data_IF_230974484756
#
_entry.id   IF_230974484756
#
_cell.length_a   1.000
_cell.length_b   1.000
_cell.length_c   1.000
_cell.angle_alpha   90.00
_cell.angle_beta   90.00
_cell.angle_gamma   90.00
#
_symmetry.space_group_name_H-M   'P 1'
#
loop_
_entity.id
_entity.type
_entity.pdbx_description
1 polymer ?
#
# COMPACT_ATOMS: atom_id res chain seq x y z
N UNK A 1 33.65 33.23 76.72
CA UNK A 1 34.21 31.57 76.56
C UNK A 1 34.60 30.64 75.02
N UNK A 2 35.52 30.86 74.35
CA UNK A 2 35.87 30.68 73.41
C UNK A 2 35.47 29.21 72.54
N UNK A 3 35.07 29.49 71.25
CA UNK A 3 34.93 27.90 70.72
C UNK A 3 35.60 28.16 69.44
N UNK A 4 37.05 27.04 69.71
CA UNK A 4 38.02 27.21 68.83
C UNK A 4 38.00 26.39 67.59
N UNK A 5 37.15 27.36 66.55
CA UNK A 5 37.05 26.68 65.40
C UNK A 5 38.14 25.65 64.65
N UNK A 6 37.82 24.73 64.50
CA UNK A 6 38.52 23.47 63.69
C UNK A 6 39.53 23.77 62.36
N UNK A 7 40.72 24.22 62.25
CA UNK A 7 41.33 24.00 61.14
C UNK A 7 41.29 23.69 59.75
N UNK A 8 41.85 24.59 59.07
CA UNK A 8 42.08 24.76 57.89
C UNK A 8 41.54 23.68 56.48
N UNK A 9 40.91 23.68 55.76
CA UNK A 9 40.98 22.71 54.32
C UNK A 9 42.37 23.45 53.73
N UNK A 10 43.07 22.51 53.60
CA UNK A 10 44.37 21.67 52.72
C UNK A 10 43.58 22.49 51.30
N UNK A 11 44.41 23.27 50.91
CA UNK A 11 44.33 23.66 49.66
C UNK A 11 44.49 22.42 48.69
N UNK A 12 44.09 21.35 47.85
CA UNK A 12 44.41 20.38 47.31
C UNK A 12 43.72 21.45 45.94
N UNK A 13 45.30 21.33 45.14
CA UNK A 13 45.69 22.15 43.70
C UNK A 13 44.44 21.51 42.81
N UNK A 14 44.28 22.20 41.85
CA UNK A 14 44.09 22.32 40.31
C UNK A 14 45.16 21.38 39.47
N UNK A 15 44.38 20.57 39.08
CA UNK A 15 44.92 20.08 37.60
C UNK A 15 44.16 20.04 36.82
N UNK A 16 44.18 20.90 35.83
CA UNK A 16 43.87 21.44 34.53
C UNK A 16 43.95 20.83 33.65
N UNK A 17 43.39 19.76 33.62
CA UNK A 17 43.78 18.32 32.32
C UNK A 17 42.47 18.15 31.25
N UNK A 18 42.77 18.72 30.51
CA UNK A 18 42.60 18.54 29.15
C UNK A 18 40.78 18.27 29.05
N UNK A 19 40.14 19.71 28.67
CA UNK A 19 39.12 19.46 27.71
C UNK A 19 39.99 19.04 26.37
N UNK A 20 40.08 17.55 26.03
CA UNK A 20 40.12 16.82 25.03
C UNK A 20 39.11 17.43 23.90
N UNK A 21 39.25 18.03 22.49
CA UNK A 21 38.15 18.24 21.40
C UNK A 21 38.52 16.84 20.74
N UNK A 22 37.67 16.61 21.07
CA UNK A 22 36.72 15.39 20.28
C UNK A 22 36.41 15.46 18.81
N UNK A 23 36.74 16.79 17.81
CA UNK A 23 35.87 17.15 16.79
C UNK A 23 35.73 16.38 15.70
N UNK A 24 36.69 14.56 15.22
CA UNK A 24 36.48 14.03 14.61
C UNK A 24 35.70 12.80 14.83
N UNK A 25 35.58 12.53 16.26
CA UNK A 25 34.49 11.72 16.35
C UNK A 25 32.99 11.94 16.05
N UNK A 26 32.42 13.08 16.72
CA UNK A 26 31.13 13.62 15.81
C UNK A 26 30.71 13.49 14.49
N UNK A 27 32.29 13.89 13.78
CA UNK A 27 31.48 13.49 12.17
C UNK A 27 31.53 12.03 11.54
N UNK A 28 31.96 11.15 12.63
CA UNK A 28 31.38 9.51 12.11
C UNK A 28 30.16 9.28 12.71
N UNK A 29 29.95 9.73 13.97
CA UNK A 29 28.59 10.03 14.51
C UNK A 29 27.68 9.93 13.87
N UNK A 30 27.37 11.55 13.15
CA UNK A 30 26.80 12.18 11.76
C UNK A 30 26.68 11.54 11.02
N UNK A 31 27.62 10.62 9.96
CA UNK A 31 27.47 10.00 9.01
C UNK A 31 26.89 8.78 9.22
N UNK A 32 26.92 8.39 10.15
CA UNK A 32 26.41 6.83 10.08
C UNK A 32 24.24 7.02 10.42
N UNK A 33 24.04 8.63 10.83
CA UNK A 33 22.74 8.94 10.74
C UNK A 33 22.01 9.10 9.03
N UNK A 34 22.57 9.46 8.59
CA UNK A 34 22.16 9.86 7.09
C UNK A 34 22.30 8.45 6.54
N UNK A 35 22.96 7.32 6.15
CA UNK A 35 22.63 6.41 6.04
C UNK A 35 21.65 5.73 6.11
N UNK A 36 21.28 5.50 7.30
CA UNK A 36 19.83 4.87 8.15
C UNK A 36 18.94 5.78 7.19
N UNK A 37 18.58 6.88 6.95
CA UNK A 37 17.24 7.68 6.76
C UNK A 37 17.19 7.32 4.85
N UNK A 38 18.63 7.45 4.16
CA UNK A 38 18.30 7.17 3.10
C UNK A 38 17.98 5.16 2.71
N UNK A 39 18.02 4.50 3.75
CA UNK A 39 17.75 3.11 3.17
C UNK A 39 16.15 3.42 3.51
N UNK A 40 15.88 4.14 4.80
CA UNK A 40 14.16 3.90 4.62
C UNK A 40 13.82 4.74 3.86
N UNK A 41 13.89 5.83 2.81
CA UNK A 41 13.07 6.32 2.03
C UNK A 41 13.16 5.00 0.92
N UNK A 42 14.01 4.39 0.59
CA UNK A 42 14.48 3.32 -0.67
C UNK A 42 13.81 2.19 -0.15
N UNK A 43 13.58 1.77 0.56
CA UNK A 43 12.47 0.39 0.86
C UNK A 43 11.31 0.70 0.85
N UNK A 44 10.66 1.91 1.04
CA UNK A 44 9.64 2.35 0.95
C UNK A 44 9.04 2.57 -0.52
N UNK A 45 9.99 3.44 -1.65
CA UNK A 45 10.09 3.72 -2.83
C UNK A 45 9.98 1.92 -3.78
N UNK A 46 10.64 1.44 -3.41
CA UNK A 46 10.82 0.05 -4.45
C UNK A 46 9.53 -0.61 -4.61
N UNK A 47 8.64 -0.76 -3.55
CA UNK A 47 7.10 -1.12 -3.29
C UNK A 47 6.53 0.13 -4.59
N UNK A 48 6.83 0.76 -4.62
CA UNK A 48 6.05 1.77 -5.12
C UNK A 48 6.69 1.63 -7.00
N UNK A 49 8.02 1.20 -7.20
CA UNK A 49 8.09 1.82 -8.98
C UNK A 49 7.95 0.38 -9.16
N UNK A 50 8.09 -0.73 -8.23
CA UNK A 50 7.47 -2.38 -8.77
C UNK A 50 6.06 -2.35 -8.90
N UNK A 51 5.32 -1.70 -10.05
CA UNK A 51 4.01 -2.47 -10.40
C UNK A 51 4.47 -3.91 -10.31
N UNK A 52 3.18 -4.67 -9.70
CA UNK A 52 2.70 -5.99 -9.98
C UNK A 52 2.74 -5.74 -11.30
N UNK A 53 4.22 -6.06 -12.42
CA UNK A 53 3.90 -6.76 -14.00
C UNK A 53 3.05 -7.30 -13.74
N UNK A 54 2.35 -7.00 -15.08
CA UNK A 54 1.50 -7.95 -15.40
C UNK A 54 1.16 -9.29 -15.42
N UNK A 55 0.07 -9.90 -14.41
CA UNK A 55 -0.46 -11.25 -15.18
C UNK A 55 -0.98 -10.72 -16.00
N UNK A 56 -0.74 -10.90 -17.27
CA UNK A 56 -1.89 -11.47 -18.28
C UNK A 56 -1.95 -13.14 -18.11
N UNK A 57 -3.44 -12.44 -18.11
CA UNK A 57 -3.94 -13.69 -17.65
C UNK A 57 -4.47 -14.06 -18.57
N UNK A 58 -4.10 -14.36 -20.49
CA UNK A 58 -3.91 -14.47 -21.28
C UNK A 58 -4.33 -16.03 -21.49
N UNK A 59 -5.27 -16.44 -22.22
CA UNK A 59 -5.41 -18.36 -22.10
C UNK A 59 -4.33 -19.18 -22.25
N UNK A 60 -3.92 -19.60 -20.97
CA UNK A 60 -2.94 -20.59 -21.39
C UNK A 60 -3.61 -21.82 -21.89
N UNK A 61 -3.50 -22.05 -23.19
CA UNK A 61 -3.81 -23.58 -23.37
C UNK A 61 -2.89 -24.40 -23.28
N UNK A 62 -2.49 -25.03 -21.90
CA UNK A 62 -1.59 -25.68 -21.43
C UNK A 62 -2.51 -27.37 -21.35
N UNK A 63 -2.79 -27.84 -22.10
CA UNK A 63 -3.12 -29.25 -22.05
C UNK A 63 -1.71 -30.04 -21.70
N UNK A 64 -2.24 -30.94 -20.50
CA UNK A 64 -1.24 -32.03 -19.67
C UNK A 64 0.09 -31.06 -18.70
N UNK A 65 -0.40 -30.39 -17.79
CA UNK A 65 -0.27 -30.68 -16.21
C UNK A 65 -1.79 -30.88 -15.27
N UNK A 66 -1.58 -31.96 -14.96
CA UNK A 66 -2.96 -32.37 -13.55
C UNK A 66 -2.39 -31.99 -12.52
N UNK A 67 -2.41 -30.87 -12.12
CA UNK A 67 -2.80 -30.22 -10.72
C UNK A 67 -4.15 -29.68 -10.74
N UNK A 68 -5.00 -30.03 -10.40
CA UNK A 68 -6.46 -29.49 -9.99
C UNK A 68 -5.54 -28.55 -9.02
N UNK A 69 -5.19 -27.51 -9.37
CA UNK A 69 -5.50 -26.00 -9.13
C UNK A 69 -6.69 -25.67 -8.32
N UNK A 70 -7.37 -25.52 -7.53
CA UNK A 70 -7.67 -24.66 -7.09
C UNK A 70 -8.46 -23.34 -8.45
N UNK A 71 -9.04 -23.13 -9.61
CA UNK A 71 -9.31 -22.26 -10.20
C UNK A 71 -9.34 -20.34 -9.24
N UNK A 72 -8.78 -19.96 -9.70
CA UNK A 72 -8.12 -18.74 -9.02
C UNK A 72 -9.51 -18.50 -9.18
N UNK A 73 -9.33 -16.83 -8.14
CA UNK A 73 -11.24 -16.45 -7.94
C UNK A 73 -11.21 -15.78 -9.09
N UNK A 74 -11.73 -16.24 -10.72
CA UNK A 74 -12.27 -15.60 -11.67
C UNK A 74 -13.23 -14.28 -11.37
N UNK A 75 -13.47 -13.49 -12.50
CA UNK A 75 -14.47 -12.56 -12.08
C UNK A 75 -15.83 -13.23 -12.55
N UNK A 76 -16.86 -13.42 -12.62
CA UNK A 76 -17.73 -14.11 -13.10
C UNK A 76 -18.56 -13.35 -14.22
N UNK A 77 -17.71 -12.69 -14.85
CA UNK A 77 -18.24 -11.73 -16.28
C UNK A 77 -16.85 -11.73 -17.03
N UNK A 78 -17.57 -11.95 -18.25
CA UNK A 78 -16.42 -12.18 -19.44
C UNK A 78 -16.21 -10.85 -20.14
N UNK A 79 -15.11 -10.67 -20.88
CA UNK A 79 -14.51 -9.29 -21.27
C UNK A 79 -15.75 -7.84 -21.95
N UNK A 80 -16.86 -8.94 -22.23
CA UNK A 80 -17.85 -8.08 -23.21
C UNK A 80 -18.82 -7.95 -22.38
N UNK A 81 -19.21 -8.49 -21.41
CA UNK A 81 -19.76 -7.74 -20.25
C UNK A 81 -19.31 -6.77 -19.15
N UNK A 82 -18.48 -6.47 -18.81
CA UNK A 82 -17.27 -5.71 -18.78
C UNK A 82 -17.59 -4.34 -19.31
N UNK A 83 -17.50 -4.51 -20.51
CA UNK A 83 -17.47 -3.25 -21.25
C UNK A 83 -19.13 -2.91 -21.30
N UNK A 84 -19.90 -3.81 -21.56
CA UNK A 84 -21.24 -3.30 -21.46
C UNK A 84 -21.50 -2.39 -20.42
N UNK A 85 -21.10 -2.45 -18.78
CA UNK A 85 -20.70 -1.96 -17.92
C UNK A 85 -20.29 -0.50 -17.83
N UNK A 86 -19.77 -0.15 -18.87
CA UNK A 86 -19.00 1.10 -19.58
C UNK A 86 -20.43 2.00 -19.72
N UNK A 87 -21.53 1.73 -20.80
CA UNK A 87 -22.37 2.00 -21.26
C UNK A 87 -23.46 2.57 -20.29
N UNK A 88 -23.70 1.68 -19.02
CA UNK A 88 -24.64 2.19 -18.25
C UNK A 88 -24.25 2.65 -16.69
N UNK A 89 -25.50 3.04 -15.90
CA UNK A 89 -25.23 3.65 -14.85
C UNK A 89 -24.76 3.04 -13.87
N UNK A 90 -23.44 3.16 -13.33
CA UNK A 90 -23.08 2.52 -12.16
C UNK A 90 -24.02 1.68 -10.98
N UNK A 91 -24.10 0.59 -10.79
CA UNK A 91 -24.86 -0.24 -9.30
C UNK A 91 -23.64 -0.50 -8.56
N UNK A 92 -23.89 0.34 -7.32
CA UNK A 92 -22.74 0.50 -6.40
C UNK A 92 -22.92 -0.66 -5.22
N UNK A 93 -24.72 -0.75 -5.39
CA UNK A 93 -25.10 -1.85 -4.21
C UNK A 93 -24.65 -1.37 -2.77
N UNK A 94 -24.41 -2.14 -1.92
CA UNK A 94 -23.85 -2.07 -0.27
C UNK A 94 -22.83 -0.64 -0.53
N UNK A 95 -21.85 -0.34 -1.86
CA UNK A 95 -21.10 0.69 -1.77
C UNK A 95 -21.85 2.15 -2.42
N UNK A 96 -22.64 2.38 -2.32
CA UNK A 96 -23.90 3.80 -2.89
C UNK A 96 -23.49 4.59 -1.99
N UNK A 97 -22.81 4.65 -0.56
CA UNK A 97 -22.31 5.50 -0.13
C UNK A 97 -20.89 6.35 -0.32
N UNK A 98 -20.64 7.71 -0.85
CA UNK A 98 -19.11 7.90 -1.22
C UNK A 98 -18.35 7.64 -0.51
N UNK A 99 -18.39 7.66 0.87
CA UNK A 99 -17.15 7.45 1.88
C UNK A 99 -17.07 6.97 1.84
N UNK A 100 -17.60 5.50 1.86
CA UNK A 100 -17.36 4.01 2.23
C UNK A 100 -16.55 3.63 0.70
N UNK A 101 -17.03 4.10 -0.50
CA UNK A 101 -16.45 4.39 -2.01
C UNK A 101 -15.09 4.65 -1.62
N UNK A 102 -14.80 6.15 -1.25
CA UNK A 102 -13.39 6.85 -1.41
C UNK A 102 -12.47 6.26 -0.13
N UNK A 103 -12.93 5.45 0.73
CA UNK A 103 -11.98 4.73 1.56
C UNK A 103 -11.83 3.56 0.96
N UNK A 104 -12.56 2.47 0.44
CA UNK A 104 -12.56 1.48 0.04
C UNK A 104 -11.24 1.65 -1.53
N UNK A 105 -11.51 2.55 -2.32
CA UNK A 105 -10.40 2.91 -2.90
C UNK A 105 -9.43 3.35 -2.51
N UNK A 106 -9.26 4.32 -1.61
CA UNK A 106 -7.86 4.12 -0.49
C UNK A 106 -7.37 2.51 -0.33
N UNK A 107 -8.26 2.45 0.51
CA UNK A 107 -7.55 0.77 1.28
C UNK A 107 -6.85 0.33 -0.12
N UNK A 108 -7.19 -0.06 -1.44
CA UNK A 108 -6.75 -0.46 -2.20
C UNK A 108 -5.94 0.18 -3.01
N UNK A 109 -5.37 1.03 -2.33
CA UNK A 109 -4.28 2.04 -3.18
C UNK A 109 -4.50 2.89 -4.32
N UNK A 110 -6.17 3.07 -4.61
CA UNK A 110 -6.37 3.57 -5.65
C UNK A 110 -6.53 5.40 -4.91
N UNK A 111 -6.12 6.11 -5.81
CA UNK A 111 -6.55 7.75 -5.54
C UNK A 111 -7.67 7.70 -4.86
N UNK A 112 -8.44 8.55 -4.19
CA UNK A 112 -9.74 8.88 -3.15
C UNK A 112 -10.47 9.76 -4.09
N UNK A 113 -10.44 9.83 -5.25
CA UNK A 113 -10.69 11.03 -6.48
C UNK A 113 -10.90 9.81 -7.46
N UNK A 114 -10.50 8.95 -7.89
CA UNK A 114 -10.85 7.74 -8.97
C UNK A 114 -11.93 7.55 -9.31
N UNK A 115 -12.17 7.88 -10.57
CA UNK A 115 -13.84 7.80 -11.03
C UNK A 115 -13.81 6.39 -11.30
N UNK A 116 -14.98 5.70 -10.96
CA UNK A 116 -15.69 4.71 -11.17
C UNK A 116 -16.44 4.70 -12.39
N UNK A 117 -15.97 4.03 -13.39
CA UNK A 117 -16.05 4.30 -14.84
C UNK A 117 -17.83 2.99 -15.00
N UNK A 118 -17.91 2.29 -13.88
CA UNK A 118 -19.07 1.09 -14.02
C UNK A 118 -18.89 0.25 -12.83
N UNK A 119 -19.81 -0.02 -11.97
CA UNK A 119 -20.28 -0.92 -11.67
C UNK A 119 -21.27 -1.86 -11.16
N UNK A 120 -21.18 -3.06 -10.63
CA UNK A 120 -22.19 -4.10 -10.68
C UNK A 120 -22.16 -4.87 -9.26
N UNK A 121 -23.54 -5.67 -8.68
CA UNK A 121 -23.39 -6.40 -8.04
C UNK A 121 -23.00 -7.96 -8.70
N UNK A 122 -22.38 -8.49 -7.99
CA UNK A 122 -22.02 -10.08 -8.65
C UNK A 122 -21.68 -10.99 -7.31
N UNK A 123 -21.66 -12.32 -8.05
CA UNK A 123 -21.43 -13.54 -6.79
C UNK A 123 -19.73 -13.88 -7.50
N UNK A 124 -18.92 -13.73 -6.22
CA UNK A 124 -17.59 -14.50 -6.85
C UNK A 124 -17.57 -15.78 -6.09
N UNK A 125 -17.30 -16.72 -6.44
CA UNK A 125 -17.16 -18.20 -5.50
C UNK A 125 -18.62 -17.78 -4.86
N UNK A 126 -19.49 -17.87 -4.72
CA UNK A 126 -20.57 -17.58 -3.65
C UNK A 126 -20.49 -16.94 -2.95
N UNK A 127 -19.36 -15.82 -2.77
CA UNK A 127 -19.40 -14.60 -2.20
C UNK A 127 -19.84 -13.38 -2.54
N UNK A 128 -20.75 -12.80 -2.11
CA UNK A 128 -21.42 -11.36 -2.45
C UNK A 128 -20.62 -10.68 -2.91
N UNK A 129 -20.65 -9.74 -4.20
CA UNK A 129 -19.33 -8.51 -4.42
C UNK A 129 -19.78 -7.50 -5.12
N UNK A 130 -19.34 -6.35 -5.16
CA UNK A 130 -19.70 -5.37 -6.31
C UNK A 130 -18.34 -5.40 -7.29
N UNK A 131 -18.36 -5.43 -8.15
CA UNK A 131 -16.97 -5.31 -9.25
C UNK A 131 -17.09 -3.64 -9.78
N UNK A 132 -15.84 -2.93 -9.50
CA UNK A 132 -15.71 -1.38 -9.88
C UNK A 132 -15.00 -1.58 -10.96
N UNK A 133 -15.41 -0.57 -11.83
CA UNK A 133 -14.40 -0.52 -12.83
C UNK A 133 -13.65 0.59 -13.23
N UNK A 134 -12.52 0.60 -13.12
CA UNK A 134 -11.35 1.65 -12.90
C UNK A 134 -10.18 2.04 -14.04
N UNK A 135 -10.36 3.11 -14.36
CA UNK A 135 -8.98 3.62 -15.78
C UNK A 135 -8.35 2.64 -15.12
N UNK A 136 -7.22 2.11 -16.27
CA UNK A 136 -6.09 1.57 -15.97
C UNK A 136 -5.04 2.59 -15.92
N UNK A 137 -3.73 2.34 -15.72
CA UNK A 137 -2.32 3.21 -15.72
C UNK A 137 -2.04 3.10 -17.37
N UNK A 138 -2.45 2.77 -18.48
CA UNK A 138 -2.23 2.97 -19.84
C UNK A 138 -3.59 2.85 -20.81
N UNK A 139 -3.34 3.61 -21.23
CA UNK A 139 -4.90 4.19 -22.71
C UNK A 139 -5.32 3.00 -23.07
N UNK A 140 -6.61 3.10 -22.48
CA UNK A 140 -7.44 2.15 -22.96
C UNK A 140 -7.40 0.80 -21.98
N UNK A 141 -6.64 0.90 -21.31
CA UNK A 141 -6.80 -0.23 -20.40
C UNK A 141 -8.11 0.28 -19.18
N UNK A 142 -8.70 -0.82 -18.90
CA UNK A 142 -9.44 -0.96 -17.80
C UNK A 142 -9.62 -2.23 -16.92
N UNK A 143 -9.24 -1.28 -15.77
CA UNK A 143 -9.27 -2.50 -14.25
C UNK A 143 -10.50 -2.97 -13.60
N UNK A 144 -10.66 -4.10 -13.79
CA UNK A 144 -12.24 -4.45 -12.95
C UNK A 144 -11.86 -5.34 -11.42
N UNK A 145 -12.25 -5.03 -10.73
CA UNK A 145 -11.93 -5.14 -8.84
C UNK A 145 -13.50 -5.35 -8.42
N UNK A 146 -13.55 -6.71 -8.25
CA UNK A 146 -14.29 -7.60 -7.00
C UNK A 146 -14.05 -7.01 -6.22
N UNK A 147 -15.40 -6.69 -4.88
CA UNK A 147 -14.47 -6.25 -3.46
C UNK A 147 -16.40 -6.76 -2.85
N UNK A 148 -15.85 -6.92 -1.39
CA UNK A 148 -16.75 -7.53 -0.88
C UNK A 148 -18.03 -6.29 -0.51
N UNK A 149 -19.11 -6.27 0.11
CA UNK A 149 -19.79 -5.56 0.20
C UNK A 149 -19.65 -4.25 1.55
N UNK A 150 -18.27 -4.92 2.56
CA UNK A 150 -18.08 -4.70 3.44
C UNK A 150 -16.69 -3.52 3.41
N UNK A 151 -16.78 -3.32 2.19
CA UNK A 151 -15.24 -2.65 1.38
C UNK A 151 -14.73 -1.23 2.52
N UNK A 152 -13.91 -1.34 2.89
CA UNK A 152 -13.76 0.16 3.65
C UNK A 152 -11.82 0.19 3.10
N UNK A 153 -11.45 1.52 4.12
CA UNK A 153 -9.90 1.70 4.01
C UNK A 153 -9.34 0.44 4.92
N UNK A 154 -9.62 0.08 5.49
CA UNK A 154 -8.85 -0.69 6.40
C UNK A 154 -9.33 -2.51 6.69
N UNK A 155 -10.43 -2.70 5.48
CA UNK A 155 -10.77 -3.79 5.19
C UNK A 155 -11.18 -4.01 3.68
N UNK A 156 -10.38 -3.98 3.18
CA UNK A 156 -10.83 -3.73 1.15
C UNK A 156 -11.65 -5.35 0.57
N UNK A 157 -11.44 -6.60 1.08
CA UNK A 157 -12.53 -7.24 1.01
C UNK A 157 -12.13 -7.73 -0.34
N UNK A 158 -10.66 -7.69 -1.35
CA UNK A 158 -10.96 -8.38 -2.78
C UNK A 158 -11.23 -9.41 -2.76
N UNK A 159 -11.97 -9.98 -3.34
CA UNK A 159 -12.19 -11.02 -4.13
C UNK A 159 -11.49 -11.62 -5.34
N UNK A 160 -11.49 -10.83 -6.36
CA UNK A 160 -10.90 -10.94 -7.47
C UNK A 160 -10.73 -9.80 -8.15
N UNK A 161 -9.32 -9.56 -9.62
CA UNK A 161 -9.80 -9.00 -9.75
C UNK A 161 -9.09 -9.14 -11.57
N UNK A 162 -8.98 -8.14 -12.77
CA UNK A 162 -8.45 -8.46 -13.33
C UNK A 162 -8.64 -7.11 -14.45
N UNK A 163 -7.57 -7.22 -15.38
CA UNK A 163 -7.81 -5.71 -16.78
C UNK A 163 -7.57 -6.57 -18.01
N UNK A 164 -8.69 -5.59 -18.60
CA UNK A 164 -8.86 -5.67 -19.93
C UNK A 164 -8.51 -4.57 -20.98
N UNK A 165 -8.47 -4.99 -21.89
CA UNK A 165 -8.04 -3.65 -23.12
C UNK A 165 -9.52 -3.35 -23.54
N UNK A 166 -9.32 -1.50 -23.85
CA UNK A 166 -10.67 -1.40 -24.72
C UNK A 166 -10.46 -1.22 -26.02
N UNK A 167 -11.04 -1.59 -26.83
CA UNK A 167 -10.93 -1.89 -28.36
C UNK A 167 -10.93 -0.81 -28.97
#
# INVERSE_FOLDING_TARGET
>A
MDAGDREAPEHAGHPAHASRPLPRFNRIAAAAGTAAALLAIGLGTTGLIRFPADTPSGPRSFDAITVASEPDPVLPLTEAELLELLDRSPEYGALADPGRRTGCLAGLGYPASTRVLGAREVAVNGHPGIVLLLPGAATGTIVALAVAPNCSSADTGLLADTTVRRP
#
